data_IF_614458696257
#
_entry.id   IF_614458696257
#
_cell.length_a   1.000
_cell.length_b   1.000
_cell.length_c   1.000
_cell.angle_alpha   90.00
_cell.angle_beta   90.00
_cell.angle_gamma   90.00
#
_symmetry.space_group_name_H-M   'P 1'
#
loop_
_entity.id
_entity.type
_entity.pdbx_description
1 polymer ?
#
# COMPACT_ATOMS: atom_id res chain seq x y z
N UNK A 1 21.10 -4.68 -25.52
CA UNK A 1 21.48 -3.83 -27.29
C UNK A 1 19.87 -3.88 -27.67
N UNK A 2 19.26 -3.08 -28.62
CA UNK A 2 17.81 -3.27 -28.60
C UNK A 2 17.86 -4.54 -29.74
N UNK A 3 16.78 -4.85 -29.34
CA UNK A 3 16.52 -6.22 -30.05
C UNK A 3 15.83 -5.91 -31.70
N UNK A 4 16.32 -6.29 -32.88
CA UNK A 4 16.52 -6.79 -34.06
C UNK A 4 16.16 -7.82 -34.65
N UNK A 5 15.79 -8.40 -35.74
CA UNK A 5 15.58 -9.62 -36.47
C UNK A 5 17.18 -9.34 -37.17
N UNK A 6 18.05 -9.03 -37.44
CA UNK A 6 19.48 -9.15 -37.83
C UNK A 6 20.09 -9.08 -36.85
N UNK A 7 20.05 -8.92 -35.40
CA UNK A 7 20.93 -8.87 -34.67
C UNK A 7 20.87 -10.74 -33.81
N UNK A 8 20.19 -11.44 -34.06
CA UNK A 8 19.20 -12.49 -33.67
C UNK A 8 18.85 -12.28 -32.02
N UNK A 9 18.79 -11.42 -31.62
CA UNK A 9 18.36 -11.37 -30.03
C UNK A 9 17.01 -10.43 -30.29
N UNK A 10 16.04 -10.96 -30.98
CA UNK A 10 14.72 -10.93 -30.88
C UNK A 10 13.99 -12.03 -29.63
N UNK A 11 13.31 -11.48 -28.53
CA UNK A 11 12.60 -12.53 -28.00
C UNK A 11 10.98 -12.76 -28.49
N UNK A 12 10.93 -14.24 -28.68
CA UNK A 12 9.42 -14.47 -28.64
C UNK A 12 8.85 -14.46 -27.22
N UNK A 13 8.04 -13.84 -27.00
CA UNK A 13 6.90 -14.03 -25.79
C UNK A 13 5.72 -15.35 -25.99
N UNK A 14 5.77 -16.10 -27.32
CA UNK A 14 4.79 -17.03 -26.92
C UNK A 14 5.50 -17.95 -25.96
N UNK A 15 6.60 -18.44 -25.71
CA UNK A 15 6.76 -19.32 -24.51
C UNK A 15 6.78 -19.53 -23.12
N UNK A 16 6.56 -17.62 -22.88
CA UNK A 16 6.63 -17.01 -21.77
C UNK A 16 4.96 -17.46 -21.26
N UNK A 17 4.51 -16.90 -22.50
CA UNK A 17 3.04 -16.83 -22.31
C UNK A 17 2.61 -18.38 -22.21
N UNK A 18 3.27 -19.25 -22.59
CA UNK A 18 2.48 -21.25 -22.63
C UNK A 18 3.08 -21.17 -21.03
N UNK A 19 4.34 -20.90 -20.63
CA UNK A 19 4.69 -21.04 -19.13
C UNK A 19 4.15 -20.36 -18.19
N UNK A 20 3.64 -19.28 -18.47
CA UNK A 20 3.60 -18.30 -16.86
C UNK A 20 1.95 -17.27 -17.13
N UNK A 21 1.36 -17.80 -18.47
CA UNK A 21 0.57 -17.03 -19.09
C UNK A 21 0.44 -15.74 -19.16
N UNK A 22 -0.58 -14.93 -19.71
CA UNK A 22 -0.65 -14.08 -20.59
C UNK A 22 -0.37 -12.26 -19.54
N UNK A 23 -1.08 -12.89 -18.29
CA UNK A 23 -0.87 -11.77 -17.34
C UNK A 23 0.51 -11.71 -16.77
N UNK A 24 0.66 -12.67 -16.30
CA UNK A 24 2.38 -12.23 -15.77
C UNK A 24 3.25 -11.64 -16.82
N UNK A 25 3.13 -12.19 -18.23
CA UNK A 25 4.16 -11.16 -18.92
C UNK A 25 4.20 -9.67 -19.27
N UNK A 26 1.97 -9.68 -19.24
CA UNK A 26 1.70 -7.53 -19.25
C UNK A 26 2.17 -7.43 -18.20
N UNK A 27 2.11 -7.90 -16.81
CA UNK A 27 2.51 -7.37 -15.41
C UNK A 27 4.04 -6.83 -15.82
N UNK A 28 5.02 -8.23 -16.02
CA UNK A 28 6.32 -7.74 -16.38
C UNK A 28 6.68 -7.05 -16.91
N UNK A 29 5.71 -6.82 -17.95
CA UNK A 29 6.11 -5.45 -19.36
C UNK A 29 5.88 -4.52 -18.76
N UNK A 30 4.79 -4.40 -17.97
CA UNK A 30 3.61 -2.89 -17.64
C UNK A 30 4.73 -2.18 -16.16
N UNK A 31 5.46 -3.54 -15.07
CA UNK A 31 6.07 -3.00 -13.92
C UNK A 31 7.65 -2.82 -14.37
N UNK A 32 8.19 -3.49 -15.27
CA UNK A 32 9.83 -3.44 -15.42
C UNK A 32 10.45 -1.63 -15.61
N UNK A 33 9.50 -1.44 -16.61
CA UNK A 33 10.32 0.08 -17.00
C UNK A 33 8.97 1.01 -16.83
N UNK A 34 8.72 2.22 -16.91
CA UNK A 34 7.99 3.23 -17.44
C UNK A 34 8.13 3.18 -19.06
N UNK A 35 6.89 3.51 -19.69
CA UNK A 35 6.44 3.48 -20.90
C UNK A 35 7.65 3.82 -21.72
N UNK A 36 7.95 5.07 -21.29
CA UNK A 36 9.04 6.27 -21.91
C UNK A 36 10.71 5.82 -22.04
N UNK A 37 10.87 4.77 -21.13
CA UNK A 37 12.42 3.92 -21.04
C UNK A 37 12.10 2.96 -21.51
N UNK A 38 13.60 2.69 -21.88
CA UNK A 38 14.33 1.28 -22.53
C UNK A 38 13.45 0.41 -21.00
N UNK A 39 12.91 -0.96 -21.61
CA UNK A 39 12.82 -2.03 -20.73
C UNK A 39 14.39 -2.92 -20.92
N UNK A 40 14.87 -3.40 -20.02
CA UNK A 40 15.47 -4.39 -19.75
C UNK A 40 15.13 -5.51 -19.80
N UNK A 41 15.08 -6.76 -20.59
CA UNK A 41 14.23 -8.01 -20.68
C UNK A 41 14.98 -9.08 -19.41
N UNK A 42 13.96 -9.58 -18.46
CA UNK A 42 14.64 -10.36 -17.63
C UNK A 42 13.77 -11.74 -16.95
N UNK A 43 13.99 -12.81 -17.59
CA UNK A 43 12.84 -14.20 -17.10
C UNK A 43 13.07 -13.87 -15.81
N UNK A 44 13.83 -14.16 -14.70
CA UNK A 44 13.65 -13.28 -13.62
C UNK A 44 12.67 -12.36 -12.92
N UNK A 45 12.48 -11.39 -13.84
CA UNK A 45 11.40 -10.11 -13.39
C UNK A 45 10.61 -11.05 -13.83
N UNK A 46 10.14 -11.78 -14.75
CA UNK A 46 8.77 -12.17 -15.42
C UNK A 46 8.26 -13.49 -14.03
N UNK A 47 9.29 -14.11 -13.31
CA UNK A 47 8.87 -15.23 -12.97
C UNK A 47 8.66 -14.31 -11.33
N UNK A 48 9.02 -13.03 -10.99
CA UNK A 48 8.84 -12.40 -10.26
C UNK A 48 7.48 -11.78 -10.12
N UNK A 49 6.95 -11.77 -11.51
CA UNK A 49 5.41 -10.90 -11.57
C UNK A 49 4.54 -12.23 -11.41
N UNK A 50 5.08 -13.41 -11.76
CA UNK A 50 3.96 -14.85 -11.53
C UNK A 50 4.06 -15.11 -10.04
N UNK A 51 4.58 -14.86 -9.23
CA UNK A 51 4.76 -14.72 -7.85
C UNK A 51 3.98 -14.48 -7.01
N UNK A 52 4.14 -12.47 -7.71
CA UNK A 52 2.72 -11.96 -7.04
C UNK A 52 1.60 -11.86 -7.32
N UNK A 53 1.47 -12.27 -8.62
CA UNK A 53 0.05 -12.79 -9.05
C UNK A 53 -0.61 -13.92 -8.37
N UNK A 54 0.42 -15.34 -8.21
CA UNK A 54 -0.11 -16.21 -7.24
C UNK A 54 -0.31 -16.10 -5.90
N UNK A 55 0.75 -14.38 -5.50
CA UNK A 55 0.37 -14.35 -4.09
C UNK A 55 -1.52 -13.80 -3.83
N UNK A 56 -1.57 -12.86 -4.99
CA UNK A 56 -3.44 -12.13 -4.92
C UNK A 56 -3.70 -13.29 -4.74
N UNK A 57 -3.85 -14.38 -6.03
CA UNK A 57 -4.59 -15.64 -6.30
C UNK A 57 -4.84 -16.30 -4.49
N UNK A 58 -4.15 -16.30 -3.80
CA UNK A 58 -3.90 -17.12 -2.62
C UNK A 58 -4.08 -16.36 -1.41
N UNK A 59 -4.16 -14.93 -1.19
CA UNK A 59 -4.80 -14.23 -0.14
C UNK A 59 -6.24 -13.91 -0.96
N UNK A 60 -6.84 -13.72 -1.93
CA UNK A 60 -8.19 -13.68 -2.41
C UNK A 60 -8.94 -15.24 -1.81
N UNK A 61 -8.39 -16.32 -2.50
CA UNK A 61 -9.04 -17.52 -1.96
C UNK A 61 -8.88 -17.74 -0.10
N UNK A 62 -7.74 -17.63 0.19
CA UNK A 62 -7.49 -17.44 1.50
C UNK A 62 -9.14 -16.35 2.23
N UNK A 63 -8.91 -15.79 2.17
CA UNK A 63 -10.40 -14.79 2.25
C UNK A 63 -12.02 -15.43 2.25
N UNK A 64 -11.80 -15.79 0.80
CA UNK A 64 -13.08 -16.48 0.46
C UNK A 64 -13.55 -17.47 1.58
N UNK A 65 -12.34 -18.51 2.25
CA UNK A 65 -12.75 -19.55 2.49
C UNK A 65 -13.13 -19.18 3.58
N UNK A 66 -12.68 -18.11 4.45
CA UNK A 66 -13.81 -17.42 5.99
C UNK A 66 -15.31 -17.34 5.20
N UNK A 67 -15.87 -17.38 4.92
CA UNK A 67 -17.21 -17.20 4.21
C UNK A 67 -17.57 -15.54 3.78
N UNK A 68 -18.49 -15.30 3.46
CA UNK A 68 -19.42 -14.06 3.01
C UNK A 68 -18.87 -12.86 4.11
N UNK A 69 -18.27 -11.70 3.89
CA UNK A 69 -17.71 -10.55 4.85
C UNK A 69 -19.27 -9.64 5.39
N UNK A 70 -19.33 -9.01 6.61
CA UNK A 70 -20.32 -8.74 7.04
C UNK A 70 -20.33 -7.61 6.54
N UNK A 71 -20.78 -6.65 6.48
CA UNK A 71 -20.85 -4.97 6.06
C UNK A 71 -19.80 -4.37 6.74
N UNK A 72 -19.08 -3.52 5.93
CA UNK A 72 -18.20 -2.97 6.73
C UNK A 72 -18.70 -1.50 7.73
N UNK A 73 -18.69 -1.38 9.04
CA UNK A 73 -18.32 -0.65 10.09
C UNK A 73 -17.14 0.10 10.15
N UNK A 74 -17.21 1.47 9.56
CA UNK A 74 -16.20 2.28 9.47
C UNK A 74 -16.19 2.80 10.93
N UNK A 75 -17.40 2.86 12.15
CA UNK A 75 -16.86 3.34 13.50
C UNK A 75 -16.58 2.50 14.53
N UNK A 76 -16.48 1.64 13.75
CA UNK A 76 -15.66 0.14 14.72
C UNK A 76 -14.16 -0.31 14.12
N UNK A 77 -14.09 0.55 13.47
CA UNK A 77 -11.87 0.30 13.24
C UNK A 77 -11.34 0.34 14.55
N UNK A 78 -11.09 -0.52 14.63
CA UNK A 78 -9.66 -0.52 15.24
C UNK A 78 -8.29 0.73 14.28
N UNK A 79 -7.66 1.45 15.23
CA UNK A 79 -6.13 1.95 14.00
C UNK A 79 -5.83 0.66 13.07
N UNK A 80 -5.32 -0.84 13.62
CA UNK A 80 -4.81 -0.90 12.48
C UNK A 80 -6.06 -1.14 10.98
N UNK A 81 -7.09 -1.43 11.54
CA UNK A 81 -7.70 -1.49 10.50
C UNK A 81 -8.38 -0.47 9.45
N UNK A 82 -8.05 0.85 10.28
CA UNK A 82 -8.24 2.02 9.53
C UNK A 82 -6.70 2.44 9.21
N UNK A 83 -6.26 2.22 9.49
CA UNK A 83 -4.74 1.97 8.47
C UNK A 83 -4.71 1.22 7.35
N UNK A 84 -5.32 -0.26 7.62
CA UNK A 84 -5.37 -0.99 6.34
C UNK A 84 -6.55 0.00 5.14
N UNK A 85 -7.56 0.35 5.98
CA UNK A 85 -8.56 1.29 5.18
C UNK A 85 -8.00 2.14 4.17
N UNK A 86 -6.91 3.20 5.18
CA UNK A 86 -6.48 4.01 4.73
C UNK A 86 -5.39 3.70 3.41
N UNK A 87 -5.00 2.64 3.45
CA UNK A 87 -3.93 2.55 2.41
C UNK A 87 -4.66 2.14 1.44
N UNK A 88 -5.62 1.03 0.92
CA UNK A 88 -6.78 0.82 0.85
C UNK A 88 -7.00 1.73 -0.35
N UNK A 89 -7.73 3.35 0.22
CA UNK A 89 -7.92 4.28 -0.29
C UNK A 89 -6.92 5.15 -1.12
N UNK A 90 -5.52 5.33 -0.12
CA UNK A 90 -4.48 5.98 -1.00
C UNK A 90 -3.60 5.25 -2.47
N UNK A 91 -4.21 3.83 -2.04
CA UNK A 91 -3.85 3.04 -3.34
C UNK A 91 -4.81 3.31 -3.98
N UNK A 92 -6.05 3.87 -4.46
CA UNK A 92 -7.27 3.84 -5.37
C UNK A 92 -6.54 5.31 -5.83
N UNK A 93 -6.18 6.23 -5.21
CA UNK A 93 -5.91 7.43 -5.33
C UNK A 93 -4.75 7.62 -6.41
N UNK A 94 -4.15 6.94 -5.95
CA UNK A 94 -2.43 6.75 -6.46
C UNK A 94 -2.50 6.13 -7.72
N UNK A 95 -3.16 5.30 -7.66
CA UNK A 95 -3.17 3.80 -9.42
C UNK A 95 -4.11 4.67 -9.87
N UNK A 96 -4.66 5.64 -9.74
CA UNK A 96 -6.09 6.52 -10.74
C UNK A 96 -5.35 8.04 -11.07
N UNK A 97 -4.56 8.18 -10.22
CA UNK A 97 -3.32 9.48 -11.05
C UNK A 97 -2.13 8.94 -11.95
N UNK A 98 -1.67 7.88 -11.29
CA UNK A 98 -1.16 6.98 -12.22
C UNK A 98 -1.06 6.47 -13.85
N UNK A 99 -2.61 5.82 -13.68
CA UNK A 99 -3.01 5.62 -14.94
C UNK A 99 -3.55 6.76 -15.87
N UNK A 100 -4.23 7.72 -15.09
CA UNK A 100 -4.34 8.61 -15.66
C UNK A 100 -3.84 9.86 -16.80
N UNK A 101 -2.85 10.48 -15.44
CA UNK A 101 -2.31 11.74 -15.65
C UNK A 101 -0.62 11.62 -15.94
N UNK A 102 -0.08 10.41 -15.13
CA UNK A 102 1.49 10.47 -15.08
C UNK A 102 1.52 9.38 -15.99
N UNK A 103 0.79 8.44 -16.57
CA UNK A 103 0.91 7.33 -16.98
C UNK A 103 2.16 6.23 -16.36
N UNK A 104 2.44 5.89 -15.77
CA UNK A 104 3.87 5.37 -14.77
C UNK A 104 3.39 3.96 -14.02
N UNK A 105 2.43 3.10 -14.89
CA UNK A 105 2.18 1.76 -14.22
C UNK A 105 3.14 1.16 -13.66
N UNK A 106 4.13 0.99 -13.74
CA UNK A 106 5.17 0.42 -12.29
C UNK A 106 4.96 0.80 -11.15
N UNK A 107 4.24 2.00 -11.20
CA UNK A 107 4.48 2.67 -9.89
C UNK A 107 3.11 2.39 -9.35
N UNK A 108 2.11 2.35 -10.34
CA UNK A 108 0.79 1.80 -9.82
C UNK A 108 0.98 0.50 -9.61
N UNK A 109 1.27 -0.59 -9.92
CA UNK A 109 1.64 -1.97 -9.22
C UNK A 109 2.03 -1.88 -8.31
N UNK A 110 3.38 -1.41 -7.83
CA UNK A 110 3.79 -1.27 -6.83
C UNK A 110 3.39 -0.26 -5.42
N UNK A 111 2.35 0.36 -6.18
CA UNK A 111 1.05 0.46 -4.92
C UNK A 111 0.05 -0.49 -4.54
N UNK A 112 -0.23 -1.58 -5.50
CA UNK A 112 -0.97 -2.50 -5.23
C UNK A 112 -0.04 -3.34 -4.48
N UNK A 113 0.90 -3.79 -4.73
CA UNK A 113 2.01 -4.45 -4.11
C UNK A 113 2.54 -4.08 -2.94
N UNK A 114 2.08 -3.11 -2.30
CA UNK A 114 2.40 -2.45 -0.93
C UNK A 114 1.33 -2.59 -0.44
N UNK A 115 0.10 -2.43 -0.88
CA UNK A 115 -1.37 -2.55 -0.10
C UNK A 115 -1.50 -4.16 0.11
N UNK A 116 -1.30 -5.51 -0.40
CA UNK A 116 -0.95 -6.36 -0.56
C UNK A 116 -0.87 -6.84 0.96
N UNK A 117 1.13 -5.99 1.44
CA UNK A 117 2.14 -6.31 2.10
C UNK A 117 1.11 -5.66 3.61
N UNK A 118 0.72 -4.82 3.19
CA UNK A 118 -0.23 -3.88 4.37
C UNK A 118 -0.99 -4.92 4.64
N UNK A 119 -2.11 -5.25 3.83
CA UNK A 119 -3.15 -5.90 4.34
C UNK A 119 -2.65 -7.26 4.93
N UNK A 120 -1.30 -7.97 5.04
CA UNK A 120 -1.24 -9.55 5.32
C UNK A 120 -0.20 -8.84 6.78
N UNK A 121 -0.33 -7.67 7.24
CA UNK A 121 0.19 -7.19 8.85
C UNK A 121 -1.38 -7.23 9.63
N UNK A 122 -2.68 -7.05 9.09
CA UNK A 122 -3.71 -7.00 9.42
C UNK A 122 -4.04 -8.13 10.89
N UNK A 123 -4.02 -7.94 12.26
CA UNK A 123 -3.95 -8.63 13.32
C UNK A 123 -5.31 -9.43 13.05
N UNK A 124 -5.61 -10.90 14.18
CA UNK A 124 -6.33 -12.09 13.57
C UNK A 124 -7.51 -11.83 14.57
N UNK A 125 -7.54 -10.89 15.44
CA UNK A 125 -8.56 -11.01 16.27
C UNK A 125 -9.15 -9.49 15.76
N UNK A 126 -9.29 -8.89 15.03
CA UNK A 126 -9.51 -7.24 14.54
C UNK A 126 -11.33 -7.36 13.65
N UNK A 127 -12.22 -6.84 14.70
CA UNK A 127 -13.77 -7.07 14.53
C UNK A 127 -14.71 -6.86 13.29
N UNK A 128 -13.69 -5.77 12.41
CA UNK A 128 -13.96 -5.79 10.95
C UNK A 128 -12.68 -6.36 9.67
N UNK A 129 -12.21 -7.16 10.16
CA UNK A 129 -11.26 -7.66 9.54
C UNK A 129 -11.28 -7.89 8.18
N UNK A 130 -12.46 -9.19 8.20
CA UNK A 130 -12.88 -9.94 6.92
C UNK A 130 -13.50 -8.55 6.05
N UNK A 131 -14.57 -7.79 6.50
CA UNK A 131 -14.49 -6.76 5.73
C UNK A 131 -13.49 -5.88 5.32
N UNK A 132 -12.74 -5.24 5.62
CA UNK A 132 -11.20 -4.72 5.80
C UNK A 132 -10.81 -5.13 4.85
N UNK A 133 -10.64 -6.77 4.66
CA UNK A 133 -9.97 -7.70 3.66
C UNK A 133 -10.41 -7.71 2.34
N UNK A 134 -11.57 -8.06 2.53
CA UNK A 134 -12.60 -8.06 1.05
C UNK A 134 -12.58 -6.73 0.33
N UNK A 135 -12.99 -5.42 1.25
CA UNK A 135 -12.37 -4.13 0.30
C UNK A 135 -11.10 -3.59 -0.40
N UNK A 136 -9.81 -4.66 0.27
CA UNK A 136 -8.66 -4.32 0.41
C UNK A 136 -8.42 -5.21 -1.26
N UNK A 137 -9.62 -6.69 -0.80
CA UNK A 137 -8.89 -7.00 -1.92
C UNK A 137 -9.76 -6.81 -3.39
N UNK A 138 -10.88 -6.85 -3.29
CA UNK A 138 -11.35 -6.14 -4.66
C UNK A 138 -11.07 -5.08 -4.88
N UNK A 139 -10.33 -3.95 -4.40
CA UNK A 139 -9.95 -2.94 -5.20
C UNK A 139 -8.43 -3.09 -5.65
N UNK A 140 -7.67 -3.96 -4.79
CA UNK A 140 -6.52 -4.58 -5.49
C UNK A 140 -6.71 -5.23 -7.26
N UNK A 141 -7.94 -6.07 -7.19
CA UNK A 141 -8.17 -6.64 -8.67
C UNK A 141 -9.00 -5.77 -9.77
N UNK A 142 -9.64 -5.24 -9.29
CA UNK A 142 -10.14 -3.38 -9.78
C UNK A 142 -8.92 -3.12 -10.80
N UNK A 143 -8.28 -2.47 -9.53
CA UNK A 143 -6.79 -1.65 -10.15
C UNK A 143 -5.89 -2.42 -10.77
N UNK A 144 -5.45 -3.41 -10.85
CA UNK A 144 -4.82 -4.61 -11.39
C UNK A 144 -5.46 -5.54 -13.06
N UNK A 145 -7.20 -4.81 -12.70
CA UNK A 145 -7.69 -5.71 -14.10
C UNK A 145 -7.41 -4.88 -15.71
N UNK A 146 -6.80 -3.84 -15.61
CA UNK A 146 -6.65 -3.09 -17.08
C UNK A 146 -4.86 -3.79 -17.50
N UNK A 147 -4.26 -4.23 -16.27
CA UNK A 147 -2.82 -5.06 -16.57
C UNK A 147 -3.15 -6.16 -16.71
N UNK A 148 -3.59 -6.99 -15.83
CA UNK A 148 -4.04 -8.47 -15.83
C UNK A 148 -5.31 -8.68 -15.93
N UNK A 149 -6.24 -9.23 -16.65
CA UNK A 149 -7.22 -9.06 -16.92
C UNK A 149 -8.10 -10.13 -16.52
N UNK A 150 -7.23 -11.86 -17.05
CA UNK A 150 -7.52 -12.35 -17.34
C UNK A 150 -8.02 -13.38 -15.63
N UNK A 151 -6.64 -13.15 -14.67
CA UNK A 151 -6.96 -13.38 -13.16
C UNK A 151 -7.65 -12.33 -12.43
N UNK A 152 -7.80 -11.59 -13.08
CA UNK A 152 -8.30 -10.05 -12.11
C UNK A 152 -10.10 -10.38 -12.40
N UNK A 153 -10.71 -10.96 -14.02
CA UNK A 153 -12.11 -11.35 -14.22
C UNK A 153 -12.61 -12.48 -13.23
N UNK A 154 -11.32 -13.93 -13.31
CA UNK A 154 -11.34 -14.98 -12.17
C UNK A 154 -11.94 -14.34 -10.85
N UNK A 155 -10.84 -13.95 -10.26
CA UNK A 155 -11.18 -13.62 -8.85
C UNK A 155 -12.45 -12.17 -8.69
N UNK A 156 -12.57 -12.05 -9.50
CA UNK A 156 -13.94 -11.15 -8.78
C UNK A 156 -15.07 -11.73 -9.49
N UNK A 157 -15.37 -12.70 -10.16
CA UNK A 157 -16.23 -13.17 -10.25
C UNK A 157 -16.36 -14.47 -9.01
N UNK A 158 -15.42 -14.80 -8.56
CA UNK A 158 -15.28 -15.91 -7.49
C UNK A 158 -15.61 -14.79 -6.14
N UNK A 159 -15.63 -13.63 -5.72
CA UNK A 159 -15.91 -12.74 -4.92
C UNK A 159 -17.73 -12.57 -5.07
N UNK A 160 -18.23 -12.90 -6.16
CA UNK A 160 -19.98 -13.39 -6.40
C UNK A 160 -20.23 -11.90 -7.11
N UNK A 161 -19.74 -11.55 -8.29
CA UNK A 161 -20.12 -10.61 -8.85
C UNK A 161 -20.08 -11.00 -10.59
N UNK A 162 -21.49 -10.68 -10.49
CA UNK A 162 -21.87 -11.25 -12.22
C UNK A 162 -21.24 -10.61 -13.44
N UNK A 163 -21.07 -9.32 -13.21
CA UNK A 163 -20.71 -8.43 -14.60
C UNK A 163 -19.25 -8.80 -14.70
N UNK A 164 -18.42 -9.16 -15.81
CA UNK A 164 -17.35 -8.90 -16.51
C UNK A 164 -16.33 -7.64 -15.42
N UNK A 165 -15.28 -8.11 -15.14
CA UNK A 165 -14.52 -7.08 -14.57
C UNK A 165 -14.19 -6.26 -15.05
N UNK A 166 -14.15 -6.52 -16.50
CA UNK A 166 -14.26 -5.15 -17.38
C UNK A 166 -15.36 -4.10 -17.79
N UNK A 167 -16.58 -4.38 -17.10
CA UNK A 167 -17.81 -3.61 -17.35
C UNK A 167 -17.66 -2.56 -15.68
N UNK A 168 -17.02 -3.43 -14.72
CA UNK A 168 -16.75 -2.97 -13.48
C UNK A 168 -16.72 -1.57 -13.03
N UNK A 169 -17.40 -0.43 -12.42
CA UNK A 169 -16.89 1.03 -12.32
C UNK A 169 -15.83 0.22 -11.28
N UNK A 170 -14.52 1.38 -11.76
CA UNK A 170 -13.45 2.23 -10.77
C UNK A 170 -13.60 2.44 -10.07
N UNK A 171 -12.90 1.77 -9.12
CA UNK A 171 -12.81 2.14 -7.17
C UNK A 171 -12.66 3.71 -7.14
N UNK A 172 -13.79 4.70 -6.49
CA UNK A 172 -13.54 5.37 -5.86
C UNK A 172 -12.96 5.96 -4.70
N UNK A 173 -12.28 6.88 -4.31
CA UNK A 173 -11.66 7.41 -3.02
C UNK A 173 -12.65 7.81 -2.17
N UNK A 174 -12.80 7.12 -0.87
CA UNK A 174 -13.40 8.00 0.26
C UNK A 174 -12.27 8.72 0.70
N UNK A 175 -12.78 10.11 0.47
CA UNK A 175 -11.53 10.96 1.30
C UNK A 175 -11.68 10.98 2.92
N UNK A 176 -12.87 10.63 3.53
CA UNK A 176 -12.74 10.10 5.03
C UNK A 176 -12.11 9.31 5.25
N UNK A 177 -11.68 8.21 4.81
CA UNK A 177 -10.68 7.37 4.98
C UNK A 177 -9.09 7.67 5.02
N UNK A 178 -8.92 8.68 3.94
CA UNK A 178 -7.62 9.11 4.51
C UNK A 178 -7.32 10.16 4.97
N UNK A 179 -7.99 10.22 5.91
CA UNK A 179 -7.91 11.52 7.10
C UNK A 179 -6.95 10.68 8.37
N UNK A 180 -5.94 11.07 9.09
CA UNK A 180 -5.49 10.62 9.89
C UNK A 180 -5.90 11.11 10.90
N UNK A 181 -6.48 10.32 11.79
CA UNK A 181 -6.86 11.12 13.09
C UNK A 181 -6.06 11.04 14.07
N UNK A 182 -4.64 10.42 14.02
CA UNK A 182 -3.30 10.16 14.87
C UNK A 182 -1.96 10.71 14.24
N UNK A 183 -1.25 11.45 15.08
CA UNK A 183 0.10 11.46 14.47
C UNK A 183 0.99 10.84 15.25
N UNK A 184 2.05 9.94 14.66
CA UNK A 184 3.05 9.75 15.66
C UNK A 184 4.66 10.34 15.59
N UNK A 185 5.18 11.28 16.18
CA UNK A 185 5.82 11.76 15.87
C UNK A 185 7.50 10.78 17.44
N UNK A 186 8.79 11.08 16.61
CA UNK A 186 9.76 10.63 17.22
C UNK A 186 9.76 11.80 17.91
N UNK A 187 10.46 11.43 19.43
CA UNK A 187 11.04 12.51 20.52
C UNK A 187 12.16 12.85 20.13
N UNK A 188 13.18 13.43 20.33
CA UNK A 188 14.68 13.34 19.81
C UNK A 188 15.23 14.32 21.07
N UNK A 189 16.23 14.01 21.97
CA UNK A 189 16.79 14.93 22.94
C UNK A 189 18.36 15.35 22.28
N UNK A 190 18.70 16.23 21.99
CA UNK A 190 20.01 17.10 21.32
C UNK A 190 20.10 16.40 20.05
N UNK A 191 19.20 15.79 19.35
CA UNK A 191 19.09 15.20 18.14
C UNK A 191 19.05 13.75 18.15
N UNK A 192 19.28 12.80 19.17
CA UNK A 192 19.14 11.38 19.26
C UNK A 192 17.85 11.53 19.49
N UNK A 193 17.20 9.81 19.05
CA UNK A 193 15.71 9.76 19.21
C UNK A 193 15.78 9.22 20.28
N UNK A 194 14.69 9.57 21.23
CA UNK A 194 14.49 8.41 22.31
C UNK A 194 13.34 8.18 22.75
N UNK A 195 12.66 8.78 21.95
CA UNK A 195 11.22 8.08 22.05
C UNK A 195 10.41 8.16 21.10
N UNK A 196 8.99 7.82 21.32
CA UNK A 196 7.47 8.35 20.14
C UNK A 196 6.49 8.42 21.01
N UNK A 197 5.97 9.72 20.71
CA UNK A 197 4.50 10.34 21.16
C UNK A 197 3.80 9.95 20.29
N UNK A 198 2.24 9.69 20.60
CA UNK A 198 1.16 9.53 19.43
C UNK A 198 0.18 10.43 19.92
N UNK A 199 -0.73 11.37 19.00
CA UNK A 199 -1.16 12.37 19.35
C UNK A 199 -2.37 12.55 18.29
N UNK A 200 -3.25 13.32 18.67
CA UNK A 200 -4.72 13.92 17.48
C UNK A 200 -3.78 14.12 16.50
N UNK A 201 -4.16 14.07 15.08
CA UNK A 201 -3.46 14.48 13.96
C UNK A 201 -3.65 16.28 13.78
N UNK A 202 -4.96 16.81 14.22
CA UNK A 202 -5.08 17.95 14.81
C UNK A 202 -4.30 18.92 16.03
N UNK A 203 -3.03 17.97 16.83
CA UNK A 203 -2.76 18.18 18.17
C UNK A 203 -1.90 19.88 17.65
N UNK A 204 -2.19 20.66 18.30
CA UNK A 204 -1.39 21.88 18.44
C UNK A 204 -0.01 22.11 18.90
N UNK A 205 0.79 22.77 19.01
CA UNK A 205 2.53 22.71 19.68
C UNK A 205 2.69 22.46 20.80
N UNK A 206 1.43 23.13 21.75
CA UNK A 206 1.36 23.08 23.10
C UNK A 206 1.11 21.88 23.29
N UNK A 207 0.28 20.98 23.04
CA UNK A 207 -0.16 19.81 23.23
C UNK A 207 1.51 18.73 23.27
N UNK A 208 1.49 19.13 21.86
CA UNK A 208 2.69 17.78 21.25
C UNK A 208 4.17 18.48 21.84
N UNK A 209 4.49 19.52 22.29
CA UNK A 209 5.71 19.78 23.31
C UNK A 209 5.38 19.47 24.51
N UNK A 210 4.07 19.42 25.17
CA UNK A 210 3.58 18.33 26.48
C UNK A 210 3.93 17.86 26.45
N UNK A 211 3.81 17.04 25.46
CA UNK A 211 3.89 15.40 25.59
C UNK A 211 4.84 14.53 24.76
N UNK A 212 5.91 15.81 24.63
CA UNK A 212 7.11 15.19 24.43
C UNK A 212 7.87 15.46 25.72
N UNK A 213 8.11 16.63 26.61
CA UNK A 213 8.43 16.35 27.68
C UNK A 213 7.78 15.97 28.90
N UNK A 214 6.82 14.89 28.35
CA UNK A 214 6.40 14.05 29.30
C UNK A 214 6.85 12.42 29.15
N UNK A 215 7.66 12.45 27.62
CA UNK A 215 8.08 11.07 27.27
C UNK A 215 8.95 10.35 28.31
N UNK A 216 8.52 9.55 29.24
CA UNK A 216 9.50 8.88 30.27
C UNK A 216 11.12 8.43 29.95
N UNK A 217 11.25 8.39 28.23
CA UNK A 217 12.68 8.13 28.58
C UNK A 217 13.43 9.13 28.25
N UNK A 218 12.81 10.02 27.67
CA UNK A 218 13.08 11.69 27.09
C UNK A 218 13.55 12.53 28.25
N UNK A 219 12.44 12.10 29.29
CA UNK A 219 13.10 12.55 30.90
C UNK A 219 14.28 12.37 31.79
N UNK A 220 14.37 10.71 31.28
CA UNK A 220 15.77 10.73 31.56
C UNK A 220 17.33 11.24 31.07
N UNK A 221 16.45 11.85 29.88
CA UNK A 221 18.10 12.37 29.08
C UNK A 221 18.15 14.28 29.33
N UNK A 222 16.78 14.72 30.07
CA UNK A 222 16.56 16.13 30.34
C UNK A 222 17.15 16.05 31.63
N UNK A 223 17.09 15.17 32.18
CA UNK A 223 16.90 14.87 34.33
C UNK A 223 18.11 16.10 34.57
N UNK A 224 18.16 16.97 35.28
CA UNK A 224 18.72 17.73 36.08
C UNK A 224 19.19 18.75 34.93
N UNK A 225 18.98 18.96 33.91
CA UNK A 225 19.42 19.95 32.74
C UNK A 225 18.26 21.12 32.13
N UNK A 226 18.76 22.43 31.83
CA UNK A 226 18.43 23.07 31.51
C UNK A 226 17.44 22.72 30.08
N UNK A 227 16.21 23.00 30.15
CA UNK A 227 15.53 22.93 28.65
C UNK A 227 15.60 24.24 27.79
N UNK A 228 16.52 24.53 26.96
CA UNK A 228 16.90 25.65 26.50
C UNK A 228 15.63 25.61 25.37
N UNK A 229 14.96 24.84 24.66
CA UNK A 229 14.34 25.10 23.23
C UNK A 229 13.39 23.83 22.78
N UNK A 230 12.40 23.54 22.54
CA UNK A 230 11.38 22.51 21.92
C UNK A 230 11.25 23.17 20.63
N UNK A 231 11.75 21.86 19.80
CA UNK A 231 11.32 22.31 18.34
C UNK A 231 10.81 21.41 17.79
N UNK A 232 9.44 21.32 17.40
CA UNK A 232 8.34 20.89 16.59
C UNK A 232 8.54 20.91 15.27
N UNK A 233 8.71 19.54 14.17
CA UNK A 233 8.56 19.44 13.08
C UNK A 233 7.41 19.03 12.80
N UNK A 234 6.39 19.80 12.55
CA UNK A 234 4.73 18.89 11.97
C UNK A 234 4.96 17.46 11.47
N UNK A 235 4.43 17.04 11.71
CA UNK A 235 4.13 15.13 11.19
C UNK A 235 5.61 14.54 10.98
N UNK A 236 6.83 14.85 11.81
CA UNK A 236 8.21 14.53 11.61
C UNK A 236 8.19 13.77 12.85
N UNK A 237 8.72 15.00 14.07
CA UNK A 237 9.53 14.66 14.83
C UNK A 237 9.37 15.75 15.71
N UNK A 238 9.69 15.51 17.09
CA UNK A 238 9.62 16.47 18.18
C UNK A 238 11.48 16.40 18.68
N UNK A 239 12.31 17.60 18.58
CA UNK A 239 13.66 17.56 19.24
C UNK A 239 13.91 18.33 20.80
N UNK A 240 14.17 18.21 21.83
CA UNK A 240 13.87 18.66 22.77
C UNK A 240 16.04 18.72 23.24
N UNK A 241 16.25 20.30 23.44
CA UNK A 241 17.18 21.20 23.26
C UNK A 241 17.39 20.44 24.49
N UNK A 242 18.42 20.46 25.43
CA UNK A 242 18.60 20.43 27.06
C UNK A 242 20.17 20.31 27.15
N UNK A 243 20.56 21.22 27.91
CA UNK A 243 22.22 21.31 28.51
C UNK A 243 22.35 21.59 29.92
#
# INVERSE_FOLDING_TARGET
>A
SKMSKSKGNTVDPQPLIDQYGADTVRLFTMFAAPPEQSLEWSDEGVAGANRFLRRLWKLVHAHLAKGEAPALDVGKLTDDEAKVRRKTHQTIAKVSDDYGRRQTFNTAIAAVMELLNELTRLSSHAPQRIAIEREALEAAVLLLAPIAPHICHTLWNEFGHEEPVLNARWPEVDESALVESSIKLMVQVNGKVRGEIVLPADADKDSIESAALAEPNAQRFTEGKTIRKVIVVPGRLVNIVAN
#
